data_IF_576080533683
#
_entry.id   IF_576080533683
#
_cell.length_a   1.000
_cell.length_b   1.000
_cell.length_c   1.000
_cell.angle_alpha   90.00
_cell.angle_beta   90.00
_cell.angle_gamma   90.00
#
_symmetry.space_group_name_H-M   'P 1'
#
loop_
_entity.id
_entity.type
_entity.pdbx_description
1 polymer ?
#
# COMPACT_ATOMS: atom_id res chain seq x y z
N UNK A 1 -12.33 -29.25 -0.05
CA UNK A 1 -10.47 -29.82 0.58
C UNK A 1 -10.01 -30.91 0.38
N UNK A 2 -10.60 -32.22 0.31
CA UNK A 2 -10.99 -33.61 0.02
C UNK A 2 -9.99 -33.37 -1.59
N UNK A 3 -11.22 -33.28 -2.16
CA UNK A 3 -10.94 -33.40 -3.77
C UNK A 3 -9.49 -32.18 -3.99
N UNK A 4 -9.22 -31.34 -3.62
CA UNK A 4 -7.97 -30.97 -3.67
C UNK A 4 -6.66 -31.43 -3.70
N UNK A 5 -6.73 -31.98 -2.58
CA UNK A 5 -5.57 -33.25 -2.02
C UNK A 5 -5.79 -34.39 -3.17
N UNK A 6 -6.63 -34.93 -3.72
CA UNK A 6 -6.52 -35.31 -4.62
C UNK A 6 -6.27 -35.45 -6.07
N UNK A 7 -6.36 -34.20 -6.47
CA UNK A 7 -6.14 -33.31 -7.64
C UNK A 7 -4.88 -32.79 -7.61
N UNK A 8 -4.27 -32.66 -6.37
CA UNK A 8 -2.87 -32.27 -6.19
C UNK A 8 -2.47 -33.59 -6.36
N UNK A 9 -2.25 -34.68 -5.32
CA UNK A 9 -1.75 -36.22 -5.72
C UNK A 9 -1.56 -36.62 -6.98
N UNK A 10 -2.47 -36.46 -8.10
CA UNK A 10 -2.68 -36.82 -9.37
C UNK A 10 -1.59 -36.11 -10.70
N UNK A 11 -0.92 -34.64 -10.08
CA UNK A 11 -0.11 -33.65 -10.58
C UNK A 11 -0.85 -32.95 -11.10
N UNK A 12 -2.55 -32.61 -11.06
CA UNK A 12 -2.85 -31.68 -11.55
C UNK A 12 -2.48 -30.40 -11.05
N UNK A 13 -2.33 -28.91 -11.44
CA UNK A 13 -2.52 -27.54 -11.03
C UNK A 13 -4.00 -27.20 -10.13
N UNK A 14 -3.54 -26.45 -9.28
CA UNK A 14 -4.84 -26.49 -8.79
C UNK A 14 -5.03 -24.77 -8.49
N UNK A 15 -5.64 -23.86 -9.02
CA UNK A 15 -5.94 -22.62 -8.22
C UNK A 15 -6.70 -22.28 -7.18
N UNK A 16 -6.00 -21.45 -5.86
CA UNK A 16 -7.01 -21.12 -4.81
C UNK A 16 -6.80 -19.92 -4.27
N UNK A 17 -8.04 -18.93 -3.96
CA UNK A 17 -7.72 -17.90 -3.06
C UNK A 17 -8.48 -18.03 -2.15
N UNK A 18 -7.16 -17.94 -1.29
CA UNK A 18 -7.00 -18.58 0.31
C UNK A 18 -7.92 -17.51 1.30
N UNK A 19 -8.14 -17.02 0.87
CA UNK A 19 -9.09 -15.73 1.35
C UNK A 19 -10.47 -16.26 1.08
N UNK A 20 -11.18 -17.19 0.64
CA UNK A 20 -12.24 -17.60 0.19
C UNK A 20 -13.23 -16.61 -0.31
N UNK A 21 -12.76 -15.80 -0.33
CA UNK A 21 -13.98 -14.20 -1.05
C UNK A 21 -13.75 -12.90 -1.71
N UNK A 22 -13.87 -12.56 -2.72
CA UNK A 22 -13.43 -11.45 -3.34
C UNK A 22 -13.76 -10.20 -1.64
N UNK A 23 -12.76 -9.84 -2.04
CA UNK A 23 -11.96 -8.28 -0.76
C UNK A 23 -13.18 -7.58 -1.59
N UNK A 24 -14.38 -6.75 -0.58
CA UNK A 24 -14.81 -5.39 -1.05
C UNK A 24 -13.90 -4.02 -0.54
N UNK A 25 -12.53 -4.24 -0.13
CA UNK A 25 -11.99 -3.00 -0.05
C UNK A 25 -10.45 -3.00 -0.68
N UNK A 26 -10.26 -4.14 -1.43
CA UNK A 26 -8.79 -4.04 -1.89
C UNK A 26 -7.77 -4.85 -1.29
N UNK A 27 -7.89 -4.46 0.21
CA UNK A 27 -7.26 -5.18 0.73
C UNK A 27 -6.77 -6.90 1.14
N UNK A 28 -5.72 -7.23 1.54
CA UNK A 28 -5.98 -8.46 1.99
C UNK A 28 -6.85 -9.18 3.24
N UNK A 29 -7.84 -10.12 2.89
CA UNK A 29 -8.86 -10.32 4.02
C UNK A 29 -8.01 -11.86 4.37
N UNK A 30 -8.78 -12.01 5.71
CA UNK A 30 -8.45 -13.26 6.32
C UNK A 30 -8.01 -14.62 5.58
N UNK A 31 -6.78 -14.71 4.82
CA UNK A 31 -6.25 -15.95 4.89
C UNK A 31 -6.84 -17.15 5.61
N UNK A 32 -7.61 -18.29 5.34
CA UNK A 32 -8.02 -19.35 5.95
C UNK A 32 -6.93 -20.43 6.05
N UNK A 33 -7.11 -21.38 7.26
CA UNK A 33 -6.03 -22.50 7.55
C UNK A 33 -6.20 -23.44 6.11
N UNK A 34 -7.04 -23.64 5.79
CA UNK A 34 -7.07 -24.56 5.03
C UNK A 34 -5.80 -25.06 3.62
N UNK A 35 -6.07 -23.97 2.75
CA UNK A 35 -5.29 -24.30 1.74
C UNK A 35 -3.50 -23.89 2.32
N UNK A 36 -3.14 -23.66 3.17
CA UNK A 36 -1.84 -23.90 3.93
C UNK A 36 -1.93 -25.38 4.28
N UNK A 37 -2.79 -25.76 5.31
CA UNK A 37 -2.31 -27.25 5.73
C UNK A 37 -2.38 -28.16 4.28
N UNK A 38 -3.01 -27.76 2.93
CA UNK A 38 -3.29 -28.49 1.89
C UNK A 38 -1.88 -28.79 1.68
N UNK A 39 -0.96 -27.72 1.28
CA UNK A 39 -0.09 -27.07 0.68
C UNK A 39 1.01 -28.16 1.62
N UNK A 40 1.06 -28.08 2.74
CA UNK A 40 1.93 -28.67 3.89
C UNK A 40 1.90 -30.12 4.01
N UNK A 41 0.74 -30.52 3.85
CA UNK A 41 0.52 -32.20 3.95
C UNK A 41 0.91 -32.90 2.43
N UNK A 42 0.48 -32.22 1.14
CA UNK A 42 0.88 -33.00 -0.01
C UNK A 42 2.25 -32.38 -0.29
N UNK A 43 3.30 -31.45 -0.03
CA UNK A 43 4.39 -31.42 0.07
C UNK A 43 4.76 -30.45 -0.82
N UNK A 44 3.32 -30.07 -1.95
CA UNK A 44 3.90 -29.23 -3.30
C UNK A 44 4.20 -27.60 -3.32
N UNK A 45 4.57 -27.15 -4.40
CA UNK A 45 5.20 -26.19 -5.10
C UNK A 45 4.22 -25.27 -4.91
N UNK A 46 4.44 -24.35 -3.94
CA UNK A 46 3.01 -22.67 -4.54
C UNK A 46 3.93 -21.56 -5.06
N UNK A 47 3.25 -21.58 -6.23
CA UNK A 47 3.31 -20.40 -6.66
C UNK A 47 2.50 -18.91 -6.50
N UNK A 48 3.41 -18.31 -5.82
CA UNK A 48 2.16 -16.88 -5.66
C UNK A 48 1.73 -15.87 -6.90
N UNK A 49 0.82 -15.50 -7.13
CA UNK A 49 0.17 -14.45 -7.95
C UNK A 49 -0.45 -13.85 -8.03
N UNK A 50 -0.10 -12.15 -7.57
CA UNK A 50 -0.83 -11.42 -7.50
C UNK A 50 -1.80 -10.65 -8.97
N UNK A 51 -2.91 -10.46 -9.17
CA UNK A 51 -4.20 -10.40 -9.48
C UNK A 51 -3.95 -8.36 -9.33
N UNK A 52 -3.82 -7.37 -10.29
CA UNK A 52 -4.04 -6.39 -9.84
C UNK A 52 -5.03 -5.78 -10.81
N UNK A 53 -6.11 -4.41 -10.68
CA UNK A 53 -6.72 -4.13 -11.84
C UNK A 53 -7.84 -4.72 -11.63
N UNK A 54 -8.09 -5.80 -11.93
CA UNK A 54 -9.61 -7.25 -12.08
C UNK A 54 -10.77 -6.44 -11.47
N UNK A 55 -10.38 -6.18 -9.93
CA UNK A 55 -11.10 -5.60 -8.83
C UNK A 55 -12.07 -4.33 -9.10
N UNK A 56 -11.41 -3.51 -9.83
CA UNK A 56 -12.14 -2.21 -10.63
C UNK A 56 -13.50 -2.43 -11.80
N UNK A 57 -13.10 -3.63 -11.97
CA UNK A 57 -14.04 -4.10 -13.11
C UNK A 57 -15.64 -3.67 -12.72
N UNK A 58 -16.45 -3.47 -13.79
CA UNK A 58 -18.01 -3.71 -12.94
C UNK A 58 -18.40 -5.43 -12.49
N UNK A 59 -17.67 -6.23 -12.66
CA UNK A 59 -17.59 -7.91 -12.29
C UNK A 59 -16.95 -7.96 -10.64
N UNK A 60 -16.28 -7.00 -10.62
CA UNK A 60 -15.53 -6.72 -8.93
C UNK A 60 -16.59 -6.28 -8.04
N UNK A 61 -16.22 -6.71 -6.46
CA UNK A 61 -16.94 -6.11 -5.63
C UNK A 61 -16.50 -5.18 -4.93
N UNK A 62 -15.63 -4.55 -5.13
CA UNK A 62 -14.87 -2.96 -4.58
C UNK A 62 -16.22 -2.49 -3.91
N UNK A 63 -16.35 -1.84 -2.93
CA UNK A 63 -17.37 -0.65 -2.24
C UNK A 63 -17.54 0.36 -3.37
N UNK A 64 -18.61 1.12 -3.17
CA UNK A 64 -18.69 2.23 -4.16
C UNK A 64 -17.59 3.22 -3.95
N UNK A 65 -17.22 3.14 -3.04
CA UNK A 65 -16.13 4.53 -2.20
C UNK A 65 -15.16 4.19 -3.44
N UNK A 66 -15.13 3.03 -4.48
CA UNK A 66 -14.01 2.47 -5.45
C UNK A 66 -14.47 2.76 -6.49
N UNK A 67 -13.85 3.67 -7.74
CA UNK A 67 -14.25 4.15 -8.72
C UNK A 67 -14.34 2.22 -9.74
N UNK A 68 -15.02 1.93 -10.47
CA UNK A 68 -15.46 1.42 -11.30
C UNK A 68 -14.25 1.52 -13.03
N UNK A 69 -14.02 0.93 -13.82
CA UNK A 69 -13.21 1.09 -15.08
C UNK A 69 -13.89 -0.11 -16.19
N UNK A 70 -14.47 0.45 -17.16
CA UNK A 70 -15.00 -0.41 -18.46
C UNK A 70 -13.39 -0.66 -18.84
N UNK A 71 -13.07 -2.06 -18.61
CA UNK A 71 -11.91 -2.88 -19.26
C UNK A 71 -11.13 -2.46 -18.56
N UNK A 72 -10.46 -2.55 -17.04
CA UNK A 72 -9.42 -1.53 -16.43
C UNK A 72 -8.25 -2.99 -16.62
N UNK A 73 -6.55 -1.85 -16.73
CA UNK A 73 -5.65 -3.14 -16.88
C UNK A 73 -5.82 -4.08 -16.13
N UNK A 74 -5.64 -5.52 -16.39
CA UNK A 74 -5.14 -6.51 -15.41
C UNK A 74 -3.55 -6.86 -15.72
N UNK A 75 -3.12 -6.73 -14.45
CA UNK A 75 -1.36 -6.93 -14.63
C UNK A 75 -1.54 -8.26 -13.61
N UNK A 76 -0.71 -9.67 -14.19
CA UNK A 76 -0.60 -10.30 -13.14
C UNK A 76 0.91 -10.27 -12.87
N UNK A 77 1.49 -9.84 -11.33
CA UNK A 77 2.84 -10.54 -10.53
C UNK A 77 2.83 -11.31 -10.14
N UNK A 78 3.61 -12.78 -11.15
CA UNK A 78 4.40 -13.45 -11.24
C UNK A 78 5.56 -14.10 -9.66
N UNK A 79 5.58 -14.51 -8.42
CA UNK A 79 6.65 -14.57 -8.28
C UNK A 79 7.45 -15.93 -7.91
N UNK A 80 8.66 -16.10 -7.51
CA UNK A 80 9.09 -17.64 -7.16
C UNK A 80 8.76 -18.67 -6.73
N UNK A 81 8.84 -19.60 -6.54
CA UNK A 81 7.88 -20.55 -6.32
C UNK A 81 8.19 -20.69 -5.14
N UNK A 82 7.36 -21.31 -4.11
CA UNK A 82 7.81 -21.74 -2.77
C UNK A 82 7.16 -22.62 -2.02
N UNK A 83 7.61 -23.18 -0.58
CA UNK A 83 6.96 -24.00 -0.55
C UNK A 83 6.59 -24.13 1.45
N UNK A 84 5.64 -24.58 1.82
CA UNK A 84 5.52 -24.41 3.38
C UNK A 84 5.52 -25.73 3.86
N UNK A 85 7.11 -26.28 4.52
CA UNK A 85 7.52 -27.13 5.81
C UNK A 85 6.69 -27.06 7.11
N UNK A 86 6.91 -27.74 8.07
CA UNK A 86 6.71 -28.31 9.06
C UNK A 86 7.27 -28.57 9.46
N UNK A 87 8.32 -27.56 10.10
CA UNK A 87 9.82 -28.34 10.83
C UNK A 87 9.06 -28.67 12.13
N UNK A 88 9.64 -30.41 12.72
CA UNK A 88 9.49 -30.81 14.08
C UNK A 88 10.75 -30.73 15.09
N UNK A 89 11.39 -30.38 15.78
CA UNK A 89 12.26 -30.30 16.38
C UNK A 89 12.27 -31.49 16.99
N UNK A 90 13.18 -32.36 16.99
CA UNK A 90 13.13 -33.30 18.03
C UNK A 90 13.27 -33.30 19.29
N UNK A 91 13.27 -32.07 20.03
CA UNK A 91 13.10 -31.99 21.13
C UNK A 91 12.09 -31.63 22.49
N UNK A 92 10.67 -31.28 21.20
CA UNK A 92 9.55 -31.59 21.50
C UNK A 92 8.72 -32.41 21.16
N UNK A 93 7.34 -32.35 21.93
CA UNK A 93 6.18 -33.41 21.50
C UNK A 93 5.46 -33.10 20.33
N UNK A 94 5.32 -33.91 19.71
CA UNK A 94 4.94 -33.99 18.45
C UNK A 94 3.62 -33.25 18.54
N UNK A 95 4.00 -32.38 17.11
CA UNK A 95 2.66 -31.37 17.06
C UNK A 95 0.95 -31.88 16.56
N UNK A 96 0.25 -31.74 17.41
CA UNK A 96 -1.59 -31.97 17.03
C UNK A 96 -1.85 -31.60 15.83
N UNK A 97 -2.85 -32.50 15.34
CA UNK A 97 -3.35 -31.94 13.85
C UNK A 97 -3.58 -30.30 13.59
N UNK A 98 -4.42 -29.78 14.94
CA UNK A 98 -4.84 -28.59 14.92
C UNK A 98 -4.05 -27.83 15.05
N UNK A 99 -2.36 -27.91 16.17
CA UNK A 99 -1.17 -26.51 15.76
C UNK A 99 -0.82 -26.66 14.27
N UNK A 100 -0.26 -27.86 13.75
CA UNK A 100 -0.23 -28.08 12.47
C UNK A 100 -0.40 -27.36 11.16
N UNK A 101 -2.28 -27.68 11.30
CA UNK A 101 -2.78 -26.78 10.49
C UNK A 101 -2.64 -25.25 10.95
N UNK A 102 -2.46 -24.58 11.77
CA UNK A 102 -2.01 -23.54 12.64
C UNK A 102 -1.32 -22.77 11.73
N UNK A 103 -0.37 -23.35 12.61
CA UNK A 103 1.10 -23.02 11.31
C UNK A 103 1.35 -23.05 10.17
N UNK A 104 0.60 -23.59 9.20
CA UNK A 104 0.24 -23.99 8.11
C UNK A 104 -0.59 -23.08 7.57
N UNK A 105 -1.19 -22.55 7.97
CA UNK A 105 -2.63 -21.19 7.82
C UNK A 105 -1.08 -20.07 7.90
N UNK A 106 -0.65 -19.67 9.17
CA UNK A 106 -0.02 -18.74 9.51
C UNK A 106 1.25 -18.33 8.38
N UNK A 107 1.84 -19.82 7.71
CA UNK A 107 2.70 -19.91 7.16
C UNK A 107 2.03 -19.36 5.41
N UNK A 108 0.75 -19.59 5.24
CA UNK A 108 0.04 -19.17 3.85
C UNK A 108 -0.35 -17.54 3.93
N UNK A 109 -0.58 -17.40 5.45
CA UNK A 109 -0.81 -15.94 5.43
C UNK A 109 0.92 -15.17 5.33
N UNK A 110 2.04 -15.99 5.58
CA UNK A 110 2.84 -14.93 5.93
C UNK A 110 3.13 -14.85 3.75
N UNK A 111 3.22 -15.91 3.19
CA UNK A 111 3.55 -16.09 1.83
C UNK A 111 2.65 -14.84 1.45
N UNK A 112 1.70 -15.12 1.46
CA UNK A 112 0.76 -13.91 0.81
C UNK A 112 0.91 -12.65 1.14
N UNK A 113 1.25 -11.96 2.74
CA UNK A 113 1.41 -10.70 2.81
C UNK A 113 3.10 -10.57 1.98
N UNK A 114 4.32 -11.39 2.05
CA UNK A 114 5.15 -11.19 1.18
C UNK A 114 5.25 -10.96 -0.12
N UNK A 115 4.47 -11.98 -0.49
CA UNK A 115 3.60 -11.26 -1.86
C UNK A 115 3.33 -9.83 -2.01
N UNK A 116 2.14 -9.36 -1.87
CA UNK A 116 2.03 -8.20 -1.29
C UNK A 116 2.78 -7.05 -1.40
N UNK A 117 3.29 -7.29 -0.24
CA UNK A 117 4.58 -6.17 -0.35
C UNK A 117 5.57 -6.35 -1.63
N UNK A 118 6.57 -7.39 -1.64
CA UNK A 118 7.31 -7.75 -3.12
C UNK A 118 6.76 -7.40 -4.20
N UNK A 119 5.51 -6.99 -4.84
CA UNK A 119 4.51 -6.80 -5.76
C UNK A 119 4.41 -5.19 -5.78
N UNK A 120 4.63 -5.13 -5.04
CA UNK A 120 4.24 -3.45 -4.43
C UNK A 120 5.50 -2.63 -4.89
N UNK A 121 5.37 -1.43 -6.20
CA UNK A 121 6.34 -0.41 -6.01
C UNK A 121 6.61 0.90 -5.22
N UNK A 122 7.98 0.70 -4.39
CA UNK A 122 8.06 2.05 -3.81
C UNK A 122 7.92 3.38 -4.35
N UNK A 123 6.94 3.87 -4.05
CA UNK A 123 6.47 5.07 -4.59
C UNK A 123 6.84 6.17 -3.31
N UNK A 124 7.28 7.39 -3.90
CA UNK A 124 6.65 8.67 -3.33
C UNK A 124 5.57 9.26 -2.97
N UNK A 125 5.32 10.17 -2.11
CA UNK A 125 4.10 10.41 -1.80
C UNK A 125 3.66 11.35 -3.01
N UNK A 126 4.05 12.25 -3.77
CA UNK A 126 3.37 12.78 -4.77
C UNK A 126 3.25 11.70 -5.97
N UNK A 127 3.99 10.59 -6.19
CA UNK A 127 3.81 9.65 -7.10
C UNK A 127 2.36 8.66 -6.35
N UNK A 128 1.97 8.66 -5.38
CA UNK A 128 0.98 7.99 -5.16
C UNK A 128 -0.21 8.55 -5.11
N UNK A 129 -0.01 10.21 -4.76
CA UNK A 129 -0.93 11.75 -5.51
C UNK A 129 -1.36 11.19 -6.63
N UNK A 130 -0.74 10.76 -7.57
CA UNK A 130 -0.87 10.64 -9.27
C UNK A 130 -1.45 9.76 -9.46
N UNK A 131 -1.12 8.59 -8.96
CA UNK A 131 -2.03 7.06 -9.03
C UNK A 131 -3.20 7.53 -8.22
N UNK A 132 -3.76 7.90 -7.18
CA UNK A 132 -4.80 8.52 -6.75
C UNK A 132 -5.63 9.47 -7.72
N UNK A 133 -4.63 10.10 -8.20
CA UNK A 133 -5.83 11.15 -9.21
C UNK A 133 -6.42 10.44 -10.69
N UNK A 134 -5.47 9.20 -10.96
CA UNK A 134 -5.61 8.73 -12.28
C UNK A 134 -6.48 7.42 -11.80
N UNK A 135 -6.67 6.71 -10.51
CA UNK A 135 -7.79 5.86 -10.02
C UNK A 135 -9.02 6.87 -9.61
N UNK A 136 -9.20 7.84 -8.92
CA UNK A 136 -10.17 8.63 -8.67
C UNK A 136 -10.88 10.10 -9.89
N UNK A 137 -9.85 10.27 -10.93
CA UNK A 137 -10.77 11.24 -11.63
C UNK A 137 -10.01 12.42 -11.08
N UNK A 138 -9.64 13.34 -12.37
CA UNK A 138 -8.65 14.44 -11.86
C UNK A 138 -9.76 15.35 -11.65
N UNK A 139 -11.05 15.61 -11.91
CA UNK A 139 -12.19 16.41 -11.32
C UNK A 139 -12.83 15.91 -10.05
N UNK A 140 -12.46 14.59 -9.69
CA UNK A 140 -12.62 14.30 -8.12
C UNK A 140 -12.57 15.26 -6.97
N UNK A 141 -13.15 16.26 -6.01
CA UNK A 141 -12.95 16.78 -5.03
C UNK A 141 -12.67 15.83 -4.03
N UNK A 142 -11.10 16.75 -3.52
CA UNK A 142 -10.33 16.05 -2.88
C UNK A 142 -9.95 16.21 -0.99
N UNK A 143 -10.07 17.40 -1.40
CA UNK A 143 -9.58 18.54 0.07
C UNK A 143 -10.76 19.97 0.38
N UNK A 144 -11.04 19.82 1.38
CA UNK A 144 -11.88 20.68 1.47
C UNK A 144 -11.19 21.83 2.74
N UNK A 145 -11.39 23.43 2.59
CA UNK A 145 -10.39 24.33 3.64
C UNK A 145 -11.83 24.63 4.63
N UNK A 146 -11.04 25.87 5.10
CA UNK A 146 -11.90 26.18 6.86
C UNK A 146 -13.06 27.23 6.03
N UNK A 147 -13.14 27.64 4.60
CA UNK A 147 -13.84 28.51 4.11
C UNK A 147 -14.83 27.43 2.95
N UNK A 148 -15.25 26.34 3.07
CA UNK A 148 -15.91 25.18 2.65
C UNK A 148 -15.77 25.56 1.39
N UNK A 149 -14.10 25.76 0.42
CA UNK A 149 -13.97 25.39 -0.63
C UNK A 149 -13.26 23.99 -0.95
N UNK A 150 -13.76 23.23 -1.91
CA UNK A 150 -13.45 21.89 -2.29
C UNK A 150 -12.44 22.20 -3.36
N UNK A 151 -10.98 21.70 -3.07
CA UNK A 151 -10.28 21.53 -4.10
C UNK A 151 -10.47 19.86 -5.18
N UNK A 152 -10.07 19.98 -6.59
CA UNK A 152 -10.39 18.62 -6.78
C UNK A 152 -8.24 18.36 -7.18
N UNK A 153 -8.62 17.15 -7.38
CA UNK A 153 -6.87 16.37 -7.94
C UNK A 153 -6.49 17.12 -8.63
N UNK A 154 -7.48 18.16 -9.85
CA UNK A 154 -6.33 18.64 -10.67
C UNK A 154 -5.82 20.29 -10.32
N UNK A 155 -6.93 20.81 -9.33
CA UNK A 155 -6.31 21.75 -8.78
C UNK A 155 -5.44 21.62 -7.93
N UNK A 156 -5.14 20.93 -7.04
CA UNK A 156 -4.38 20.44 -5.88
C UNK A 156 -2.73 19.99 -6.82
N UNK A 157 -3.08 19.30 -7.81
CA UNK A 157 -1.45 18.98 -8.37
C UNK A 157 -1.12 20.50 -9.41
N UNK A 158 -1.83 21.09 -9.71
CA UNK A 158 -1.09 22.88 -10.44
C UNK A 158 -0.94 23.31 -9.59
N UNK A 159 -1.46 23.81 -8.18
CA UNK A 159 -1.10 24.49 -6.91
C UNK A 159 0.35 23.76 -6.52
N UNK A 160 0.27 22.53 -6.41
CA UNK A 160 1.50 21.72 -6.03
C UNK A 160 2.88 21.87 -6.70
N UNK A 161 2.58 22.08 -8.41
CA UNK A 161 3.93 22.14 -8.91
C UNK A 161 4.29 23.39 -9.17
N UNK A 162 3.19 24.43 -9.06
CA UNK A 162 3.46 25.86 -8.75
C UNK A 162 4.07 26.32 -7.86
N UNK A 163 3.92 25.77 -6.15
CA UNK A 163 4.48 26.17 -5.25
C UNK A 163 6.07 25.28 -5.26
N UNK A 164 6.10 24.20 -5.87
CA UNK A 164 7.44 23.33 -5.77
C UNK A 164 7.96 24.00 -6.68
N UNK A 165 7.91 24.48 -7.64
CA UNK A 165 8.95 25.39 -8.53
C UNK A 165 9.09 26.58 -7.94
N UNK A 166 8.29 27.26 -6.81
CA UNK A 166 9.20 28.39 -6.38
C UNK A 166 9.81 28.10 -4.97
N UNK A 167 9.19 26.89 -4.44
CA UNK A 167 10.46 26.66 -3.40
C UNK A 167 11.59 26.21 -3.80
N UNK A 168 11.73 25.45 -5.05
CA UNK A 168 13.10 25.34 -5.41
C UNK A 168 14.00 26.57 -5.72
N UNK A 169 13.30 27.59 -5.61
CA UNK A 169 14.47 29.17 -5.58
C UNK A 169 14.97 29.24 -4.81
N UNK A 170 14.39 28.70 -3.63
CA UNK A 170 14.98 29.35 -2.23
C UNK A 170 15.29 28.14 -1.15
N UNK A 171 15.21 26.86 -1.69
CA UNK A 171 15.98 25.68 -1.40
C UNK A 171 17.31 24.86 -2.48
N UNK A 172 17.48 24.01 -2.08
CA UNK A 172 18.49 23.17 -2.80
C UNK A 172 17.80 21.51 -2.76
N UNK A 173 17.92 20.52 -4.00
CA UNK A 173 17.38 19.43 -3.81
C UNK A 173 18.46 18.81 -2.62
N UNK A 174 17.48 17.66 -2.11
CA UNK A 174 17.56 17.27 -0.50
C UNK A 174 17.68 18.04 0.82
N UNK A 175 17.33 19.12 0.60
CA UNK A 175 17.59 20.06 1.90
C UNK A 175 16.54 19.67 2.81
N UNK A 176 16.08 19.60 3.64
CA UNK A 176 15.09 19.89 5.16
C UNK A 176 14.29 21.23 4.84
N UNK A 177 13.42 21.17 4.21
CA UNK A 177 12.87 22.55 4.58
C UNK A 177 11.37 22.78 5.47
N UNK A 178 11.72 23.71 6.46
CA UNK A 178 10.44 23.98 7.64
C UNK A 178 9.22 24.69 6.74
N UNK A 179 7.92 23.77 7.00
CA UNK A 179 7.16 24.55 6.26
C UNK A 179 5.89 24.68 7.38
N UNK A 180 5.41 26.04 7.11
CA UNK A 180 4.44 27.13 8.67
C UNK A 180 3.67 27.75 7.73
N UNK A 181 2.67 27.18 7.11
CA UNK A 181 1.73 27.71 6.06
C UNK A 181 0.45 27.80 6.81
N UNK A 182 -0.50 28.93 6.43
CA UNK A 182 -1.81 29.34 7.20
C UNK A 182 -2.95 28.37 6.85
N UNK A 183 -2.66 27.54 5.78
CA UNK A 183 -3.75 26.92 5.16
C UNK A 183 -3.91 25.64 4.79
N UNK A 184 -4.73 24.57 4.97
CA UNK A 184 -4.42 23.36 4.72
C UNK A 184 -4.11 22.82 3.45
N UNK A 185 -4.88 23.52 2.41
CA UNK A 185 -5.01 23.26 1.19
C UNK A 185 -3.29 23.58 0.59
N UNK A 186 -2.96 24.84 1.06
CA UNK A 186 -1.41 25.28 0.58
C UNK A 186 -0.79 24.54 0.94
N UNK A 187 -0.73 24.27 2.29
CA UNK A 187 -0.05 23.23 3.25
C UNK A 187 0.28 21.96 2.43
N UNK A 188 -0.69 21.47 2.05
CA UNK A 188 -0.78 20.03 1.49
C UNK A 188 0.02 19.55 0.17
N UNK A 189 -0.75 21.09 -1.08
CA UNK A 189 0.08 21.05 -2.15
C UNK A 189 1.09 21.58 -1.95
N UNK A 190 1.98 22.54 -1.52
CA UNK A 190 3.49 22.58 -1.29
C UNK A 190 4.32 21.27 -0.71
N UNK A 191 3.68 20.82 0.30
CA UNK A 191 4.17 19.39 0.81
C UNK A 191 4.52 18.34 -0.62
N UNK A 192 3.14 18.38 -1.01
CA UNK A 192 3.41 17.52 -2.43
C UNK A 192 4.29 17.84 -3.17
N UNK A 193 4.24 19.55 -3.72
CA UNK A 193 5.30 19.84 -4.49
C UNK A 193 6.63 19.74 -4.10
N UNK A 194 7.21 19.79 -3.37
CA UNK A 194 8.44 19.87 -2.50
C UNK A 194 9.07 18.64 -2.58
N UNK A 195 7.99 17.42 -2.16
CA UNK A 195 8.31 15.90 -2.21
C UNK A 195 8.84 15.58 -4.37
N UNK A 196 7.86 16.27 -5.28
CA UNK A 196 8.04 16.38 -6.60
C UNK A 196 9.16 16.70 -6.72
N UNK A 197 9.64 17.86 -6.28
CA UNK A 197 10.94 18.50 -6.62
C UNK A 197 11.89 17.97 -5.77
N UNK A 198 11.94 17.26 -5.65
CA UNK A 198 13.09 16.30 -4.92
C UNK A 198 13.53 17.65 -2.82
N UNK A 199 12.81 17.93 -2.54
CA UNK A 199 12.99 18.64 -1.01
C UNK A 199 11.90 17.99 0.01
N UNK A 200 12.65 18.00 0.99
CA UNK A 200 12.56 17.04 2.19
C UNK A 200 11.01 18.18 2.91
N UNK A 201 9.89 17.81 2.82
CA UNK A 201 9.25 18.58 3.99
C UNK A 201 8.98 18.63 5.51
N UNK A 202 9.38 19.45 6.41
CA UNK A 202 8.96 18.97 7.48
C UNK A 202 8.21 20.31 8.12
N UNK A 203 7.17 19.73 8.41
CA UNK A 203 5.76 20.83 8.86
C UNK A 203 6.14 21.20 10.55
N UNK A 204 6.40 22.18 10.86
CA UNK A 204 6.71 22.85 12.14
C UNK A 204 5.32 23.00 12.63
N UNK A 205 5.43 23.14 13.92
CA UNK A 205 4.06 23.11 14.91
C UNK A 205 3.92 24.68 15.33
N UNK A 206 3.48 25.40 14.79
CA UNK A 206 3.11 26.80 15.20
C UNK A 206 3.02 27.28 16.80
N UNK A 207 2.02 26.49 17.24
CA UNK A 207 1.80 26.48 18.55
C UNK A 207 3.16 26.02 19.74
N UNK A 208 4.57 25.50 19.58
CA UNK A 208 5.31 24.98 20.29
C UNK A 208 6.20 26.31 20.90
N UNK A 209 5.62 27.41 20.70
CA UNK A 209 6.38 28.64 21.60
C UNK A 209 8.16 28.63 20.72
N UNK A 210 8.44 29.56 20.69
CA UNK A 210 9.87 30.23 20.19
C UNK A 210 10.86 29.07 20.25
N UNK A 211 11.04 28.44 21.42
CA UNK A 211 12.10 27.81 21.71
C UNK A 211 11.84 26.43 21.37
N UNK A 212 10.73 26.25 21.26
CA UNK A 212 10.35 24.75 20.89
C UNK A 212 10.91 24.71 19.38
N UNK A 213 10.16 26.09 18.43
CA UNK A 213 10.43 25.93 17.05
C UNK A 213 12.04 26.06 16.99
N UNK A 214 13.07 26.80 17.47
CA UNK A 214 14.40 26.97 17.31
C UNK A 214 14.95 25.16 17.76
N UNK A 215 14.34 24.16 18.60
CA UNK A 215 14.99 23.23 19.00
C UNK A 215 14.76 22.55 18.05
N UNK A 216 13.12 22.21 17.36
CA UNK A 216 12.78 21.88 15.72
C UNK A 216 13.72 22.24 14.44
N UNK A 217 13.91 23.38 14.56
CA UNK A 217 14.71 23.87 13.27
C UNK A 217 16.20 23.22 13.21
N UNK A 218 16.90 23.42 14.74
CA UNK A 218 18.18 22.93 15.09
C UNK A 218 17.95 21.39 14.40
N UNK A 219 17.14 20.47 15.18
CA UNK A 219 17.29 18.59 15.33
C UNK A 219 17.28 18.26 14.15
N UNK A 220 16.61 19.32 12.62
CA UNK A 220 16.15 18.94 11.96
C UNK A 220 17.07 19.39 10.58
N UNK A 221 17.55 20.31 11.54
CA UNK A 221 19.05 21.19 10.19
C UNK A 221 18.21 21.90 9.13
N UNK A 222 17.08 22.60 9.81
CA UNK A 222 16.45 23.66 8.86
C UNK A 222 16.82 24.89 9.06
N UNK A 223 17.13 25.55 7.61
CA UNK A 223 17.86 26.70 7.45
C UNK A 223 16.71 27.57 6.04
N UNK A 224 15.50 26.71 5.66
CA UNK A 224 14.68 27.68 5.23
C UNK A 224 13.41 26.71 5.84
N UNK A 225 12.38 28.17 5.77
CA UNK A 225 11.57 27.92 6.22
C UNK A 225 10.42 28.46 5.65
N UNK A 226 9.22 28.14 5.27
CA UNK A 226 8.28 28.60 3.82
C UNK A 226 7.30 28.56 4.49
#
# INVERSE_FOLDING_TARGET
>A
MKKVVQRLNAGENVVIFPEGRITLTGALMKVYDGPGFVAAKTGVKILPVRVEGAAQSYFGRLSDAHPRKLLPRVTLKILPTTDIRIEQHRHHAPLTAKQRRRIAGEAMRGIMQHMLFKTQQSKSLFEAFLDAMDKYGAKSRMIEDMNQVEDTYQEVLKRSLALGRIATKVSQPAEVVGVLMPNITNTLALVLGMSAFKRIPAMLNYTAGADGMRNACHAANIRTVI
#
